data_IF_271418591085
#
_entry.id   IF_271418591085
#
_cell.length_a   1.000
_cell.length_b   1.000
_cell.length_c   1.000
_cell.angle_alpha   90.00
_cell.angle_beta   90.00
_cell.angle_gamma   90.00
#
_symmetry.space_group_name_H-M   'P 1'
#
loop_
_entity.id
_entity.type
_entity.pdbx_description
1 polymer ?
#
# COMPACT_ATOMS: atom_id res chain seq x y z
N UNK A 1 -22.14 11.69 -9.53
CA UNK A 1 -20.73 11.11 -9.11
C UNK A 1 -20.03 12.72 -8.40
N UNK A 2 -19.56 12.68 -7.80
CA UNK A 2 -18.41 13.85 -7.33
C UNK A 2 -17.08 13.58 -7.79
N UNK A 3 -16.41 14.56 -8.46
CA UNK A 3 -15.46 14.65 -9.36
C UNK A 3 -13.77 13.54 -8.70
N UNK A 4 -13.64 13.73 -7.24
CA UNK A 4 -13.18 13.45 -6.35
C UNK A 4 -13.21 11.27 -6.33
N UNK A 5 -14.65 10.99 -6.24
CA UNK A 5 -14.66 9.57 -6.76
C UNK A 5 -14.63 9.14 -7.78
N UNK A 6 -14.55 9.94 -9.20
CA UNK A 6 -14.23 9.41 -10.44
C UNK A 6 -12.74 9.76 -10.25
N UNK A 7 -11.86 10.58 -9.96
CA UNK A 7 -10.52 10.60 -9.91
C UNK A 7 -9.84 9.31 -9.23
N UNK A 8 -10.82 8.84 -8.20
CA UNK A 8 -10.43 7.46 -7.39
C UNK A 8 -10.36 6.24 -8.28
N UNK A 9 -11.49 6.30 -8.73
CA UNK A 9 -11.92 5.07 -9.93
C UNK A 9 -11.58 5.19 -11.04
N UNK A 10 -10.80 5.75 -11.79
CA UNK A 10 -9.86 6.12 -12.86
C UNK A 10 -8.08 5.38 -12.61
N UNK A 11 -7.91 5.71 -11.50
CA UNK A 11 -6.91 5.64 -10.33
C UNK A 11 -6.22 4.07 -11.24
N UNK A 12 -6.65 3.39 -10.62
CA UNK A 12 -6.56 1.76 -11.33
C UNK A 12 -5.49 1.97 -12.72
N UNK A 13 -6.30 2.04 -13.62
CA UNK A 13 -6.34 1.95 -14.93
C UNK A 13 -5.37 2.88 -15.22
N UNK A 14 -5.10 4.52 -14.72
CA UNK A 14 -3.95 4.93 -15.29
C UNK A 14 -2.39 4.41 -14.29
N UNK A 15 -2.65 3.87 -13.61
CA UNK A 15 -1.80 3.00 -12.59
C UNK A 15 -1.50 1.99 -13.38
N UNK A 16 -2.16 0.80 -14.22
CA UNK A 16 -1.91 -0.33 -14.84
C UNK A 16 -1.23 0.54 -16.39
N UNK A 17 -1.77 1.59 -17.13
CA UNK A 17 -1.44 2.10 -17.75
C UNK A 17 0.66 2.30 -18.08
N UNK A 18 0.59 2.85 -16.36
CA UNK A 18 2.09 3.41 -16.29
C UNK A 18 2.86 2.00 -16.08
N UNK A 19 2.41 1.52 -15.34
CA UNK A 19 3.03 0.49 -15.18
C UNK A 19 3.34 -0.53 -15.97
N UNK A 20 2.57 -0.35 -16.94
CA UNK A 20 3.12 -1.71 -18.34
C UNK A 20 4.34 -0.29 -19.33
N UNK A 21 3.73 0.85 -18.94
CA UNK A 21 4.76 1.80 -20.06
C UNK A 21 6.36 1.67 -19.41
N UNK A 22 6.53 1.43 -18.27
CA UNK A 22 7.72 1.70 -17.72
C UNK A 22 8.02 0.06 -17.21
N UNK A 23 7.59 -0.88 -17.42
CA UNK A 23 7.30 -1.77 -17.86
C UNK A 23 8.28 -2.60 -19.07
N UNK A 24 7.81 -2.13 -20.06
CA UNK A 24 8.44 -2.27 -21.58
C UNK A 24 9.62 -1.20 -22.11
N UNK A 25 9.45 -0.04 -21.45
CA UNK A 25 11.08 1.00 -21.78
C UNK A 25 11.65 0.74 -21.00
N UNK A 26 11.19 0.72 -19.60
CA UNK A 26 12.84 0.26 -18.90
C UNK A 26 12.96 -1.01 -18.45
N UNK A 27 12.03 -2.07 -18.62
CA UNK A 27 12.28 -3.66 -17.97
C UNK A 27 12.36 -3.50 -16.48
N UNK A 28 12.06 -2.25 -15.82
CA UNK A 28 12.16 -2.56 -14.29
C UNK A 28 10.70 -2.91 -14.06
N UNK A 29 10.45 -4.24 -14.23
CA UNK A 29 8.97 -4.88 -13.79
C UNK A 29 9.24 -4.35 -12.17
N UNK A 30 10.06 -5.40 -11.66
CA UNK A 30 10.12 -4.87 -9.99
C UNK A 30 9.83 -3.77 -9.53
N UNK A 31 10.82 -2.57 -9.62
CA UNK A 31 10.14 -1.42 -9.57
C UNK A 31 9.08 -0.89 -9.92
N UNK A 32 8.48 -1.18 -10.76
CA UNK A 32 7.51 -0.23 -11.48
C UNK A 32 6.36 -0.36 -11.02
N UNK A 33 6.07 -1.58 -10.35
CA UNK A 33 4.70 -1.93 -9.34
C UNK A 33 4.72 -0.94 -8.18
N UNK A 34 5.17 -0.14 -8.08
CA UNK A 34 5.45 0.91 -7.28
C UNK A 34 4.31 1.91 -7.19
N UNK A 35 4.22 1.96 -8.34
CA UNK A 35 3.08 2.82 -8.92
C UNK A 35 1.54 2.46 -8.50
N UNK A 36 1.63 1.40 -8.36
CA UNK A 36 0.57 0.54 -7.62
C UNK A 36 -0.39 0.86 -6.25
N UNK A 37 0.71 1.85 -5.45
CA UNK A 37 0.50 1.99 -4.22
C UNK A 37 0.20 3.15 -4.40
N UNK A 38 0.13 4.51 -5.20
CA UNK A 38 -0.71 5.21 -5.49
C UNK A 38 -2.71 4.81 -5.64
N UNK A 39 -2.97 3.49 -5.74
CA UNK A 39 -4.04 3.38 -5.52
C UNK A 39 -4.80 3.53 -4.00
N UNK A 40 -4.31 3.01 -3.29
CA UNK A 40 -4.58 2.91 -1.78
C UNK A 40 -4.72 4.39 -1.23
N UNK A 41 -3.28 4.95 -1.71
CA UNK A 41 -3.23 6.35 -1.74
C UNK A 41 -4.03 7.67 -1.91
N UNK A 42 -4.51 7.45 -3.05
CA UNK A 42 -5.49 8.56 -3.63
C UNK A 42 -6.67 8.80 -2.78
N UNK A 43 -7.68 8.04 -2.36
CA UNK A 43 -8.67 8.84 -1.58
C UNK A 43 -7.87 10.24 0.04
N UNK A 44 -6.86 9.77 -0.20
CA UNK A 44 -6.09 10.53 1.07
C UNK A 44 -5.43 11.97 0.34
N UNK A 45 -5.22 11.85 -0.95
CA UNK A 45 -4.53 12.57 -1.59
C UNK A 45 -5.86 13.96 -2.23
N UNK A 46 -6.88 13.25 -2.51
CA UNK A 46 -7.83 13.97 -2.85
C UNK A 46 -8.72 14.23 -1.46
N UNK A 47 -7.97 14.55 -0.68
CA UNK A 47 -9.08 14.61 0.73
C UNK A 47 -10.17 14.12 1.28
N UNK A 48 -10.49 12.56 0.50
CA UNK A 48 -11.55 11.55 1.14
C UNK A 48 -11.56 11.02 2.42
N UNK A 49 -10.18 11.14 2.99
CA UNK A 49 -9.82 10.25 3.96
C UNK A 49 -8.92 11.05 4.56
N UNK A 50 -8.69 10.94 5.81
CA UNK A 50 -7.52 11.86 6.64
C UNK A 50 -6.48 10.48 6.63
N UNK A 51 -5.02 10.95 6.88
CA UNK A 51 -4.12 9.87 6.67
C UNK A 51 -3.94 9.85 8.62
N UNK A 52 -4.28 8.57 8.57
CA UNK A 52 -4.32 7.81 9.69
C UNK A 52 -2.94 7.03 9.64
N UNK A 53 -1.76 7.90 10.71
CA UNK A 53 -0.76 7.09 10.79
C UNK A 53 -1.51 5.13 11.55
N UNK A 54 -1.02 4.76 10.70
CA UNK A 54 -1.23 3.24 11.04
C UNK A 54 0.06 2.35 11.14
N UNK A 55 -0.16 1.04 11.55
CA UNK A 55 1.24 0.39 11.45
C UNK A 55 1.22 -0.26 10.00
N UNK A 56 0.55 -0.57 9.06
CA UNK A 56 0.74 -1.02 7.65
C UNK A 56 1.29 0.18 7.31
N UNK A 57 1.13 1.50 7.22
CA UNK A 57 1.91 2.70 6.63
C UNK A 57 3.26 2.49 6.95
N UNK A 58 3.67 2.05 8.38
CA UNK A 58 5.24 2.16 8.29
C UNK A 58 5.83 1.00 8.13
N UNK A 59 4.69 -0.26 8.29
CA UNK A 59 5.79 -1.49 7.58
C UNK A 59 5.87 -1.23 6.11
N UNK A 60 4.96 -0.67 5.07
CA UNK A 60 4.89 -0.80 3.74
C UNK A 60 6.32 0.48 3.76
N UNK A 61 6.21 1.21 4.05
CA UNK A 61 7.74 2.54 4.00
C UNK A 61 8.88 1.72 4.34
N UNK A 62 9.19 0.44 5.42
CA UNK A 62 10.30 -0.35 5.63
C UNK A 62 10.46 -0.93 4.44
N UNK A 63 9.14 -1.61 3.77
CA UNK A 63 9.48 -2.87 3.24
C UNK A 63 10.01 -1.82 1.54
N UNK A 64 10.42 -0.66 1.32
CA UNK A 64 9.96 0.12 0.18
C UNK A 64 11.68 0.57 0.79
N UNK A 65 12.30 0.89 1.51
CA UNK A 65 13.69 1.09 1.85
C UNK A 65 14.10 0.08 1.74
N UNK A 66 13.47 -1.44 1.76
CA UNK A 66 14.17 -2.60 1.80
C UNK A 66 14.74 -2.46 0.07
N UNK A 67 13.88 -2.65 -0.58
CA UNK A 67 13.47 -2.59 -2.26
C UNK A 67 14.62 -1.53 -2.76
N UNK A 68 14.19 -0.27 -2.48
CA UNK A 68 14.82 0.33 -2.70
C UNK A 68 16.65 0.91 -3.10
N UNK A 69 17.33 0.68 -1.61
CA UNK A 69 18.36 0.41 -0.95
C UNK A 69 19.22 -0.69 -1.25
N UNK A 70 18.63 -1.68 -0.79
CA UNK A 70 19.04 -3.15 -1.18
C UNK A 70 18.73 -4.07 -2.05
N UNK A 71 17.87 -3.42 -2.68
CA UNK A 71 17.24 -4.43 -3.96
C UNK A 71 16.63 -5.80 -3.43
N UNK A 72 16.33 -5.69 -1.70
CA UNK A 72 15.64 -6.74 -1.72
C UNK A 72 14.45 -7.26 -1.63
N UNK A 73 13.90 -7.23 -2.52
CA UNK A 73 12.07 -7.12 -3.24
C UNK A 73 11.84 -8.37 -2.77
N UNK A 74 12.41 -10.00 -3.14
CA UNK A 74 12.22 -10.76 -2.90
C UNK A 74 11.89 -11.16 -1.15
N UNK A 75 13.18 -10.89 -0.40
CA UNK A 75 13.28 -11.65 0.59
C UNK A 75 12.05 -10.44 1.66
N UNK A 76 12.46 -9.28 0.89
CA UNK A 76 11.83 -8.20 2.13
C UNK A 76 9.89 -8.44 2.43
N UNK A 77 9.29 -9.28 1.26
CA UNK A 77 8.08 -9.82 1.78
C UNK A 77 7.45 -9.84 2.95
N UNK A 78 8.68 -10.51 3.27
CA UNK A 78 8.08 -11.36 4.88
C UNK A 78 8.07 -10.09 5.96
N UNK A 79 8.71 -8.52 5.34
CA UNK A 79 8.31 -7.63 6.55
C UNK A 79 6.48 -7.45 6.12
N UNK A 80 6.22 -7.56 4.93
CA UNK A 80 4.35 -7.65 5.28
C UNK A 80 3.95 -8.33 5.87
N UNK A 81 4.24 -9.39 6.34
CA UNK A 81 3.54 -10.82 7.62
C UNK A 81 3.52 -10.04 8.86
N UNK A 82 4.16 -9.08 9.29
CA UNK A 82 3.87 -8.20 10.04
C UNK A 82 2.45 -7.61 10.75
N UNK A 83 2.46 -7.16 9.23
CA UNK A 83 0.84 -6.68 9.46
C UNK A 83 -0.18 -7.15 10.20
N UNK A 84 -0.58 -8.63 9.85
CA UNK A 84 -1.47 -9.43 10.25
C UNK A 84 -0.86 -9.93 11.37
N UNK A 85 0.63 -10.71 12.27
CA UNK A 85 0.68 -10.63 13.33
C UNK A 85 0.58 -9.86 14.20
N UNK A 86 0.58 -8.00 13.99
CA UNK A 86 0.47 -6.92 14.70
C UNK A 86 -1.11 -7.21 15.01
N UNK A 87 -2.04 -7.42 14.17
CA UNK A 87 -3.07 -7.27 14.23
C UNK A 87 -3.83 -8.38 15.32
N UNK A 88 -3.47 -9.49 14.96
CA UNK A 88 -3.34 -10.79 16.10
C UNK A 88 -3.22 -10.80 16.95
N UNK A 89 -1.93 -9.91 17.49
CA UNK A 89 -1.35 -9.83 18.59
C UNK A 89 -1.71 -8.66 19.68
N UNK A 90 -2.31 -7.54 18.59
CA UNK A 90 -2.98 -6.22 19.29
C UNK A 90 -4.46 -6.24 19.57
N UNK A 91 -5.23 -7.57 19.20
CA UNK A 91 -6.50 -7.43 19.15
C UNK A 91 -6.43 -8.25 21.03
N UNK A 92 -7.15 -6.56 21.59
CA UNK A 92 -7.93 -7.41 23.04
C UNK A 92 -9.03 -8.30 22.53
N UNK A 93 -8.75 -9.48 23.27
CA UNK A 93 -10.05 -10.24 23.81
C UNK A 93 -11.05 -9.58 24.84
N UNK A 94 -11.44 -8.58 24.35
CA UNK A 94 -12.72 -8.42 25.06
C UNK A 94 -13.37 -9.49 24.95
N UNK A 95 -13.45 -10.59 25.81
CA UNK A 95 -14.33 -11.64 26.31
C UNK A 95 -15.12 -10.89 27.15
N UNK A 96 -16.62 -10.74 26.99
CA UNK A 96 -17.83 -10.46 27.64
C UNK A 96 -17.82 -11.14 28.99
N UNK A 97 -17.71 -9.68 30.59
CA UNK A 97 -18.18 -9.85 31.48
C UNK A 97 -19.01 -9.15 32.08
N UNK A 98 -20.17 -9.38 31.51
CA UNK A 98 -22.07 -9.03 31.89
C UNK A 98 -22.13 -10.13 31.67
N UNK A 99 -22.61 -10.86 32.10
CA UNK A 99 -23.44 -12.05 32.62
C UNK A 99 -23.69 -12.17 33.89
#
# INVERSE_FOLDING_TARGET
>A
MSIKNKVIAITPFICTIAFLLLGFLTDKWHPAWLVFLLIPLMPFLVGKKKIRFSIPLVIVGIYLILGLVFGLWHPGWVVLLLIPVFHILLTPTMKDSTD
#
